data_IF_701112794201
#
_entry.id   IF_701112794201
#
_cell.length_a   1.000
_cell.length_b   1.000
_cell.length_c   1.000
_cell.angle_alpha   90.00
_cell.angle_beta   90.00
_cell.angle_gamma   90.00
#
_symmetry.space_group_name_H-M   'P 1'
#
loop_
_entity.id
_entity.type
_entity.pdbx_description
1 polymer ?
#
# COMPACT_ATOMS: atom_id res chain seq x y z
N UNK A 1 14.09 -11.23 -13.16
CA UNK A 1 12.75 -11.87 -12.65
C UNK A 1 11.14 -11.03 -12.72
N UNK A 2 10.34 -10.77 -13.96
CA UNK A 2 9.21 -10.01 -14.04
C UNK A 2 8.17 -10.01 -12.80
N UNK A 3 8.31 -8.83 -12.05
CA UNK A 3 7.63 -8.25 -11.19
C UNK A 3 6.34 -8.26 -11.85
N UNK A 4 5.16 -9.30 -11.60
CA UNK A 4 3.97 -9.03 -12.07
C UNK A 4 3.22 -8.52 -11.33
N UNK A 5 2.44 -7.44 -11.31
CA UNK A 5 1.22 -7.04 -9.70
C UNK A 5 0.27 -7.78 -9.80
N UNK A 6 -0.18 -8.32 -8.95
CA UNK A 6 -1.21 -9.96 -8.34
C UNK A 6 -2.44 -9.19 -8.05
N UNK A 7 -3.42 -9.32 -8.92
CA UNK A 7 -4.88 -8.76 -8.56
C UNK A 7 -4.97 -9.37 -7.31
N UNK A 8 -5.68 -8.66 -6.50
CA UNK A 8 -5.84 -8.57 -5.35
C UNK A 8 -7.74 -9.16 -5.08
N UNK A 9 -8.32 -8.58 -6.13
CA UNK A 9 -9.99 -8.51 -6.65
C UNK A 9 -10.77 -7.37 -6.63
N UNK A 10 -12.07 -7.10 -6.77
CA UNK A 10 -12.37 -5.40 -6.44
C UNK A 10 -13.27 -5.60 -5.35
N UNK A 11 -14.13 -4.38 -5.02
CA UNK A 11 -15.08 -4.12 -3.80
C UNK A 11 -15.52 -2.92 -4.28
N UNK A 12 -16.87 -3.21 -4.78
CA UNK A 12 -17.56 -1.71 -5.32
C UNK A 12 -16.83 -1.13 -6.77
N UNK A 13 -16.42 -1.62 -7.29
CA UNK A 13 -16.08 -0.74 -8.32
C UNK A 13 -14.06 -0.21 -7.96
N UNK A 14 -13.53 -0.73 -7.13
CA UNK A 14 -12.20 -0.30 -6.05
C UNK A 14 -11.28 -1.87 -6.53
N UNK A 15 -10.13 -1.46 -7.60
CA UNK A 15 -9.51 -2.48 -7.52
C UNK A 15 -8.54 -3.06 -7.10
N UNK A 16 -8.14 -4.29 -6.04
CA UNK A 16 -7.01 -3.86 -5.26
C UNK A 16 -6.00 -4.82 -5.81
N UNK A 17 -4.70 -4.44 -5.75
CA UNK A 17 -3.36 -4.85 -6.54
C UNK A 17 -2.42 -5.03 -5.46
N UNK A 18 -1.59 -6.78 -5.33
CA UNK A 18 -0.73 -6.59 -4.12
C UNK A 18 0.61 -6.94 -5.21
N UNK A 19 1.51 -5.68 -4.61
CA UNK A 19 2.94 -5.85 -4.49
C UNK A 19 3.66 -6.17 -3.47
N UNK A 20 3.08 -6.95 -2.14
CA UNK A 20 3.78 -7.31 -1.03
C UNK A 20 5.63 -7.52 -1.64
N UNK A 21 5.81 -8.16 -2.81
CA UNK A 21 7.63 -8.24 -3.16
C UNK A 21 8.26 -7.45 -3.22
N UNK A 22 8.03 -5.88 -3.66
CA UNK A 22 8.17 -4.47 -3.69
C UNK A 22 8.93 -4.28 -2.43
N UNK A 23 10.27 -4.66 -1.77
CA UNK A 23 10.45 -4.63 -0.61
C UNK A 23 11.66 -3.35 -0.66
N UNK A 24 11.95 -2.98 -1.46
CA UNK A 24 12.55 -1.78 -1.79
C UNK A 24 11.84 -0.68 -2.54
N UNK A 25 12.42 0.62 -2.13
CA UNK A 25 12.05 1.90 -2.66
C UNK A 25 11.68 2.04 -3.95
N UNK A 26 13.04 1.37 -4.61
CA UNK A 26 13.02 1.31 -6.32
C UNK A 26 12.05 0.53 -7.00
N UNK A 27 11.77 -0.71 -6.32
CA UNK A 27 10.73 -1.47 -6.57
C UNK A 27 9.65 -0.62 -6.83
N UNK A 28 9.00 -0.57 -5.43
CA UNK A 28 7.70 0.41 -5.13
C UNK A 28 7.58 1.41 -6.06
N UNK A 29 8.58 2.10 -6.46
CA UNK A 29 8.51 3.52 -6.92
C UNK A 29 8.00 3.29 -8.86
N UNK A 30 8.50 2.19 -9.47
CA UNK A 30 8.45 1.54 -10.65
C UNK A 30 6.53 1.03 -10.49
N UNK A 31 6.68 0.32 -9.11
CA UNK A 31 5.17 -0.06 -9.38
C UNK A 31 3.49 1.06 -9.53
N UNK A 32 4.23 1.75 -8.63
CA UNK A 32 3.35 3.46 -8.97
C UNK A 32 2.92 3.89 -9.83
N UNK A 33 4.43 4.02 -10.89
CA UNK A 33 4.37 3.94 -12.39
C UNK A 33 4.08 3.71 -13.51
N UNK A 34 3.57 2.11 -12.51
CA UNK A 34 2.88 1.00 -13.68
C UNK A 34 1.59 0.72 -13.77
N UNK A 35 0.97 1.29 -12.48
CA UNK A 35 -0.47 1.22 -12.19
C UNK A 35 -1.44 2.98 -12.83
N UNK A 36 -2.40 2.20 -13.57
CA UNK A 36 -3.04 3.84 -14.60
C UNK A 36 -4.16 4.32 -13.61
N UNK A 37 -4.29 5.31 -13.86
CA UNK A 37 -5.11 6.17 -13.36
C UNK A 37 -5.07 6.90 -11.34
N UNK A 38 -5.80 6.91 -11.25
CA UNK A 38 -5.99 7.35 -9.80
C UNK A 38 -6.11 6.41 -9.09
N UNK A 39 -4.81 6.35 -7.88
CA UNK A 39 -4.46 5.21 -7.06
C UNK A 39 -4.44 5.47 -5.10
N UNK A 40 -4.59 5.19 -4.01
CA UNK A 40 -4.53 4.84 -3.37
C UNK A 40 -3.37 4.01 -2.82
N UNK A 41 -2.11 4.06 -2.21
CA UNK A 41 -1.43 3.88 -1.85
C UNK A 41 -0.99 3.08 -0.49
N UNK A 42 -0.88 1.42 -0.24
CA UNK A 42 -0.59 1.40 1.12
C UNK A 42 0.76 0.75 0.99
N UNK A 43 1.79 1.62 2.22
CA UNK A 43 3.40 1.33 2.57
C UNK A 43 3.92 1.34 3.45
N UNK A 44 5.28 0.41 3.95
CA UNK A 44 5.74 1.06 5.00
C UNK A 44 6.06 -0.94 5.40
N UNK A 45 6.81 -0.81 6.58
CA UNK A 45 7.03 -2.22 6.97
C UNK A 45 8.69 -1.85 8.05
N UNK A 46 9.15 -2.24 8.03
CA UNK A 46 10.95 -2.27 8.61
C UNK A 46 12.16 -0.89 7.13
N UNK A 47 12.32 -0.15 7.78
CA UNK A 47 13.07 0.59 6.52
C UNK A 47 14.45 -0.31 6.41
N UNK A 48 15.33 -0.96 7.68
CA UNK A 48 16.26 -1.31 7.88
C UNK A 48 17.11 -0.61 7.35
N UNK A 49 16.92 0.63 8.02
CA UNK A 49 18.07 2.00 7.24
C UNK A 49 17.87 2.18 5.51
N UNK A 50 17.24 2.06 4.95
CA UNK A 50 17.02 2.56 3.77
C UNK A 50 16.72 4.36 3.78
N UNK A 51 17.05 4.88 2.91
CA UNK A 51 16.67 6.03 3.04
C UNK A 51 14.99 5.97 2.13
N UNK A 52 13.79 6.84 2.35
CA UNK A 52 12.84 6.61 1.70
C UNK A 52 12.26 7.93 1.36
N UNK A 53 13.13 9.17 1.27
CA UNK A 53 13.49 10.43 1.16
C UNK A 53 12.05 10.19 -0.65
N UNK A 54 13.28 10.07 -1.71
CA UNK A 54 12.85 9.47 -2.99
C UNK A 54 11.41 8.80 -2.66
N UNK A 55 11.56 7.96 -2.60
CA UNK A 55 10.30 7.10 -2.63
C UNK A 55 8.96 7.74 -2.38
N UNK A 56 9.12 8.69 -0.94
CA UNK A 56 8.13 9.77 -0.23
C UNK A 56 7.55 10.53 -0.96
N UNK A 57 8.17 10.82 -1.95
CA UNK A 57 8.25 12.56 -2.87
C UNK A 57 7.16 11.94 -4.26
N UNK A 58 7.55 10.57 -4.56
CA UNK A 58 6.82 10.06 -5.74
C UNK A 58 5.69 9.34 -5.27
N UNK A 59 5.63 8.98 -4.24
CA UNK A 59 4.11 8.58 -3.46
C UNK A 59 3.28 9.87 -3.44
N UNK A 60 3.88 10.96 -2.73
CA UNK A 60 2.83 11.98 -2.56
C UNK A 60 2.71 12.51 -3.98
N UNK A 61 3.41 12.23 -5.05
CA UNK A 61 3.47 13.07 -6.44
C UNK A 61 2.33 12.14 -7.04
N UNK A 62 2.37 10.95 -6.50
CA UNK A 62 1.23 9.43 -7.65
C UNK A 62 -0.18 9.25 -6.85
N UNK A 63 -0.12 9.20 -5.45
CA UNK A 63 -1.23 8.61 -4.86
C UNK A 63 -2.45 10.17 -4.63
N UNK A 64 -3.24 9.49 -4.74
CA UNK A 64 -4.42 10.51 -4.06
C UNK A 64 -4.29 10.59 -2.78
N UNK A 65 -4.28 9.22 -2.34
CA UNK A 65 -3.97 8.53 -0.59
C UNK A 65 -3.11 7.84 -0.24
N UNK A 66 -2.25 8.14 1.20
CA UNK A 66 -1.32 6.93 1.14
C UNK A 66 -1.53 6.52 2.90
N UNK A 67 -1.66 5.48 3.01
CA UNK A 67 -1.81 4.68 4.15
C UNK A 67 -0.40 4.29 4.43
N UNK A 68 -0.06 4.12 5.76
CA UNK A 68 0.94 4.14 6.54
C UNK A 68 0.99 2.78 7.29
N UNK A 69 2.13 2.03 7.44
CA UNK A 69 2.06 0.66 8.34
C UNK A 69 3.09 0.45 8.38
N UNK A 70 3.50 0.36 10.00
CA UNK A 70 4.91 -0.30 10.56
C UNK A 70 5.70 1.03 10.97
N UNK A 71 7.16 0.40 11.45
CA UNK A 71 8.02 0.91 11.82
C UNK A 71 8.40 2.52 10.93
N UNK A 72 8.10 2.17 9.57
CA UNK A 72 8.77 3.17 8.62
C UNK A 72 7.74 4.46 8.81
N UNK A 73 5.91 4.22 9.02
CA UNK A 73 5.13 4.94 9.00
C UNK A 73 5.74 6.32 9.22
N UNK A 74 5.60 6.34 10.43
CA UNK A 74 6.18 8.04 11.01
C UNK A 74 7.15 8.70 9.74
N UNK A 75 8.19 8.13 9.72
CA UNK A 75 9.76 8.86 8.97
C UNK A 75 9.21 8.95 6.99
N UNK A 76 8.27 7.99 6.72
CA UNK A 76 7.11 8.26 5.29
C UNK A 76 6.37 9.58 5.61
N UNK A 77 6.00 9.51 6.79
CA UNK A 77 4.86 10.77 6.92
C UNK A 77 5.08 12.20 6.72
N UNK A 78 6.34 12.26 7.85
CA UNK A 78 7.19 13.02 7.95
C UNK A 78 7.95 13.70 6.73
N UNK A 79 8.01 12.94 5.56
CA UNK A 79 8.90 13.01 4.50
C UNK A 79 8.00 13.19 3.26
N UNK A 80 6.81 12.76 3.60
CA UNK A 80 5.55 12.76 2.33
C UNK A 80 5.41 14.99 3.12
N UNK A 81 5.41 15.19 4.23
CA UNK A 81 5.37 16.61 4.18
C UNK A 81 3.41 16.69 4.50
N UNK A 82 2.30 16.06 3.68
CA UNK A 82 0.98 16.84 3.87
C UNK A 82 0.57 15.48 4.69
N UNK A 83 -0.05 16.25 5.93
CA UNK A 83 -0.97 15.00 6.72
C UNK A 83 -2.15 15.19 6.18
N UNK A 84 -2.64 15.96 5.21
CA UNK A 84 -4.19 15.59 4.93
C UNK A 84 -4.62 14.07 3.52
N UNK A 85 -3.19 14.38 3.12
CA UNK A 85 -3.03 13.02 2.58
C UNK A 85 -2.30 11.79 2.90
N UNK A 86 -2.33 11.48 4.16
CA UNK A 86 -1.69 10.98 4.88
C UNK A 86 -2.69 9.90 5.78
N UNK A 87 -3.02 9.04 5.67
CA UNK A 87 -3.50 7.60 7.39
C UNK A 87 -1.98 6.92 7.78
N UNK A 88 -2.03 7.05 9.45
CA UNK A 88 -1.35 5.78 9.69
C UNK A 88 -2.58 4.96 9.87
N UNK A 89 -2.06 3.63 10.06
CA UNK A 89 -2.43 2.38 10.15
C UNK A 89 -2.08 1.68 11.34
N UNK A 90 -2.71 0.55 12.29
CA UNK A 90 -1.65 0.04 12.97
C UNK A 90 -2.23 -1.66 12.59
N UNK A 91 -2.35 -1.88 11.36
CA UNK A 91 -3.00 -3.41 10.87
C UNK A 91 -3.30 -3.05 9.77
N UNK A 92 -2.82 -4.47 8.90
CA UNK A 92 -2.90 -4.39 7.01
C UNK A 92 -4.94 -4.50 6.69
N UNK A 93 -5.99 -4.70 8.26
CA UNK A 93 -7.32 -4.83 7.79
C UNK A 93 -7.51 -3.43 7.68
N UNK A 94 -7.02 -2.55 9.03
CA UNK A 94 -7.38 -0.79 9.21
C UNK A 94 -6.61 -0.51 7.96
N UNK A 95 -5.35 -0.46 7.49
CA UNK A 95 -4.99 -0.49 6.18
C UNK A 95 -6.13 -0.40 4.95
N UNK A 96 -6.72 -1.26 4.41
CA UNK A 96 -7.06 -1.98 3.57
C UNK A 96 -8.43 -1.16 3.40
N UNK A 97 -9.02 -1.03 5.26
CA UNK A 97 -10.41 0.07 5.36
C UNK A 97 -10.21 1.11 5.16
N UNK A 98 -8.87 2.08 5.46
CA UNK A 98 -8.60 3.14 5.38
C UNK A 98 -8.72 3.61 3.72
N UNK A 99 -8.23 2.37 3.33
CA UNK A 99 -7.67 2.64 1.77
C UNK A 99 -8.77 2.99 0.98
N UNK A 100 -9.59 1.58 1.17
CA UNK A 100 -11.59 1.66 0.41
C UNK A 100 -12.20 2.73 1.19
N UNK A 101 -12.07 3.53 2.04
CA UNK A 101 -12.68 4.36 2.69
C UNK A 101 -12.34 5.88 1.57
N UNK A 102 -11.54 6.18 1.28
CA UNK A 102 -11.17 6.81 0.60
C UNK A 102 -11.19 6.93 -0.51
N UNK A 103 -11.17 5.78 -1.31
CA UNK A 103 -11.21 5.59 -2.70
C UNK A 103 -12.72 5.74 -3.33
N UNK A 104 -12.47 5.83 -4.68
CA UNK A 104 -13.99 6.21 -5.76
C UNK A 104 -13.86 5.09 -6.52
N UNK A 105 -15.29 4.38 -7.28
CA UNK A 105 -15.30 3.21 -8.37
C UNK A 105 -14.55 3.73 -9.30
N UNK A 106 -13.53 3.05 -10.07
CA UNK A 106 -12.52 2.92 -11.20
C UNK A 106 -11.02 3.21 -10.38
N UNK A 107 -10.67 3.56 -8.95
CA UNK A 107 -9.54 3.62 -8.36
C UNK A 107 -9.38 2.41 -7.97
N UNK A 108 -7.60 2.28 -7.46
CA UNK A 108 -6.69 0.81 -7.69
C UNK A 108 -6.18 1.41 -6.30
N UNK A 109 -6.36 0.44 -5.27
CA UNK A 109 -5.30 0.43 -4.01
C UNK A 109 -4.44 -0.25 -4.67
N UNK A 110 -3.11 0.18 -4.30
CA UNK A 110 -2.00 -0.50 -4.49
C UNK A 110 -1.10 -0.84 -3.19
N UNK A 111 -0.83 -1.88 -2.86
CA UNK A 111 0.26 -2.82 -2.09
C UNK A 111 1.35 -2.66 -2.53
N UNK A 112 2.35 -1.40 -2.35
CA UNK A 112 3.61 -1.36 -2.34
C UNK A 112 4.48 -0.70 -1.41
N UNK A 113 4.91 -1.61 -0.58
CA UNK A 113 5.56 -1.13 0.56
C UNK A 113 6.86 -0.93 0.99
N UNK A 114 7.72 -0.42 -0.25
CA UNK A 114 8.95 -0.13 -0.42
C UNK A 114 9.94 -0.55 0.87
N UNK A 115 9.55 -1.28 1.90
CA UNK A 115 9.94 -1.64 3.22
C UNK A 115 9.95 -3.39 3.34
N UNK A 116 10.78 -3.83 3.85
CA UNK A 116 10.90 -5.43 4.45
C UNK A 116 9.70 -5.65 5.07
N UNK A 117 9.08 -6.86 5.43
CA UNK A 117 7.69 -7.08 5.97
C UNK A 117 8.14 -7.38 7.72
N UNK A 118 9.41 -7.68 7.67
CA UNK A 118 9.41 -7.84 9.35
C UNK A 118 9.20 -6.93 10.15
N UNK A 119 8.78 -7.56 11.80
CA UNK A 119 8.19 -6.61 12.58
C UNK A 119 6.38 -6.58 12.57
N UNK A 120 5.74 -6.76 11.53
CA UNK A 120 4.73 -6.86 11.21
C UNK A 120 4.02 -8.29 10.58
N UNK A 121 5.32 -8.92 9.66
CA UNK A 121 4.75 -10.03 9.11
C UNK A 121 5.97 -10.94 9.37
N UNK A 122 5.96 -12.06 8.83
CA UNK A 122 6.57 -13.32 8.88
C UNK A 122 8.07 -12.60 7.68
N UNK A 123 7.32 -12.72 6.66
CA UNK A 123 7.90 -12.51 5.73
C UNK A 123 6.69 -11.76 4.45
N UNK A 124 6.98 -12.01 3.42
CA UNK A 124 6.52 -10.99 2.36
C UNK A 124 5.54 -11.65 1.98
N UNK A 125 5.46 -13.30 1.67
CA UNK A 125 4.37 -14.02 1.38
C UNK A 125 2.99 -13.60 2.71
N UNK A 126 3.59 -13.54 3.99
CA UNK A 126 2.46 -13.63 4.59
C UNK A 126 1.80 -12.28 4.61
N UNK A 127 2.66 -11.17 4.35
CA UNK A 127 2.29 -9.63 4.11
C UNK A 127 0.79 -9.56 3.00
N UNK A 128 1.56 -10.31 1.72
CA UNK A 128 0.32 -10.66 0.63
C UNK A 128 -0.78 -11.04 1.37
N UNK A 129 -0.62 -12.45 1.91
CA UNK A 129 -1.77 -13.38 2.20
C UNK A 129 -2.63 -12.31 3.08
N UNK A 130 -2.46 -11.79 4.09
CA UNK A 130 -3.44 -11.03 4.97
C UNK A 130 -4.26 -10.03 3.98
N UNK A 131 -2.65 -9.04 3.05
CA UNK A 131 -3.84 -8.27 2.29
C UNK A 131 -4.66 -8.48 1.20
N UNK A 132 -4.38 -9.54 0.83
CA UNK A 132 -5.90 -10.76 0.07
C UNK A 132 -6.87 -11.00 1.25
N UNK A 133 -6.41 -11.57 2.52
CA UNK A 133 -7.59 -11.76 3.22
C UNK A 133 -8.55 -10.49 3.55
N UNK A 134 -7.42 -9.60 3.84
CA UNK A 134 -8.61 -8.24 4.29
C UNK A 134 -9.29 -7.53 3.35
N UNK A 135 -8.90 -7.49 1.78
CA UNK A 135 -9.42 -7.57 0.81
C UNK A 135 -10.97 -8.24 0.81
N UNK A 136 -10.33 -9.93 0.84
CA UNK A 136 -12.00 -10.92 0.69
C UNK A 136 -12.59 -10.64 2.08
N UNK A 137 -12.63 -10.29 3.08
CA UNK A 137 -13.56 -9.50 4.36
C UNK A 137 -14.11 -8.51 4.36
N UNK A 138 -13.52 -7.62 3.21
CA UNK A 138 -13.73 -6.44 3.34
C UNK A 138 -15.13 -6.28 1.68
N UNK A 139 -14.93 -7.02 0.84
CA UNK A 139 -15.85 -7.56 -0.15
C UNK A 139 -17.01 -8.20 0.29
N UNK A 140 -17.09 -9.52 1.45
CA UNK A 140 -18.10 -9.48 2.11
C UNK A 140 -18.56 -8.59 2.66
N UNK A 141 -18.12 -8.59 3.63
CA UNK A 141 -19.28 -7.11 4.40
C UNK A 141 -19.85 -6.28 3.29
N UNK A 142 -19.43 -5.77 2.11
CA UNK A 142 -19.46 -4.94 1.27
C UNK A 142 -20.99 -5.77 -0.21
N UNK A 143 -21.53 -6.75 0.34
CA UNK A 143 -21.84 -7.84 -0.44
C UNK A 143 -21.55 -7.92 -2.04
N UNK A 144 -20.69 -8.73 -2.28
CA UNK A 144 -20.07 -9.86 -2.77
C UNK A 144 -20.32 -9.35 -4.21
#
# INVERSE_FOLDING_TARGET
AEHLLRDAGAVRGVRFIDDSKATNPAAATADLSAVDGPLVLIAGGDPKGLDLSGFARVAADRAEHIVLIGQSARALAEAIGNPAQVTVAESMEEAVEAAFGVSQPGWTVLLAPACASFGMFRDMSERGEVFCGAVRALADKHGG
#
